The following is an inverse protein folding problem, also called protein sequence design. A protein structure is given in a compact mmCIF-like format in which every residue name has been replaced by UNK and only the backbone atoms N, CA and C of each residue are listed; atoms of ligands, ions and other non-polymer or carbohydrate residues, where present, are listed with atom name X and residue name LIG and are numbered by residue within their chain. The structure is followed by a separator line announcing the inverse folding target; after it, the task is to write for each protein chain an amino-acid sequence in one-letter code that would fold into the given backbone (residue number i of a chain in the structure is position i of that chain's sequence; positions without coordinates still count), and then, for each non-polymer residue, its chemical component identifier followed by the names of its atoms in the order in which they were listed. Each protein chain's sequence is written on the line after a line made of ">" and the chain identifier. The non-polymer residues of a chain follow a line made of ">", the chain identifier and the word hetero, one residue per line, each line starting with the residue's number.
data_IF_773210310092
#
_entry.id   IF_773210310092
#
_cell.length_a   1.000
_cell.length_b   1.000
_cell.length_c   1.000
_cell.angle_alpha   90.00
_cell.angle_beta   90.00
_cell.angle_gamma   90.00
#
_symmetry.space_group_name_H-M   'P 1'
#
loop_
_entity.id
_entity.type
_entity.pdbx_description
1 polymer ?
#
# COMPACT_ATOMS: atom_id res chain seq x y z
N UNK A 1 -8.80 -4.08 -17.98
CA UNK A 1 -9.42 -5.11 -16.26
C UNK A 1 -9.51 -4.03 -15.59
N UNK A 2 -10.14 -4.07 -14.16
CA UNK A 2 -9.85 -2.45 -13.28
C UNK A 2 -9.66 -3.45 -11.98
N UNK A 3 -9.31 -2.50 -11.12
CA UNK A 3 -8.98 -3.29 -9.95
C UNK A 3 -10.09 -2.65 -8.43
N UNK A 4 -10.68 -3.56 -8.26
CA UNK A 4 -12.35 -3.09 -7.60
C UNK A 4 -11.86 -3.05 -5.92
N UNK A 5 -12.43 -1.41 -5.41
CA UNK A 5 -11.97 -1.16 -4.20
C UNK A 5 -13.63 -2.19 -3.26
N UNK A 6 -12.54 -2.43 -1.75
CA UNK A 6 -13.83 -3.06 -0.76
C UNK A 6 -14.19 -1.27 -0.56
N UNK A 7 -15.82 -1.53 -0.50
CA UNK A 7 -16.37 -0.33 -0.27
C UNK A 7 -16.67 -0.23 1.52
N UNK A 8 -16.75 -1.21 2.23
CA UNK A 8 -16.94 -0.79 3.46
C UNK A 8 -15.77 -0.68 4.72
N UNK A 9 -14.67 -0.78 3.88
CA UNK A 9 -13.43 -0.18 4.62
C UNK A 9 -13.72 1.33 4.85
N UNK A 10 -13.68 2.05 3.40
CA UNK A 10 -14.04 3.09 2.88
C UNK A 10 -15.46 4.25 3.95
N UNK A 11 -15.97 3.50 4.81
CA UNK A 11 -17.46 4.03 5.27
C UNK A 11 -16.75 4.00 6.63
N UNK A 12 -16.02 2.76 7.67
CA UNK A 12 -15.12 2.91 8.30
C UNK A 12 -14.07 4.10 8.92
N UNK A 13 -13.57 4.48 7.69
CA UNK A 13 -12.16 5.56 7.70
C UNK A 13 -13.09 6.61 7.89
N UNK A 14 -14.05 7.10 7.61
CA UNK A 14 -14.84 8.19 7.52
C UNK A 14 -15.40 7.98 9.06
N UNK A 15 -16.49 7.27 9.81
CA UNK A 15 -16.60 7.45 11.00
C UNK A 15 -15.45 7.18 11.88
N UNK A 16 -14.39 6.96 11.57
CA UNK A 16 -13.13 7.04 12.40
C UNK A 16 -12.52 9.02 12.55
N UNK A 17 -12.70 9.08 11.10
CA UNK A 17 -12.08 10.49 11.05
C UNK A 17 -12.93 11.28 11.41
N UNK A 18 -14.49 11.28 12.05
CA UNK A 18 -15.67 12.03 12.10
C UNK A 18 -15.70 12.02 13.89
N UNK A 19 -15.06 10.79 14.49
CA UNK A 19 -15.52 10.62 15.84
C UNK A 19 -13.50 11.16 16.65
N UNK A 20 -12.80 11.43 15.32
CA UNK A 20 -11.77 11.64 16.37
C UNK A 20 -11.49 12.96 16.14
N UNK A 21 -12.35 13.90 15.04
CA UNK A 21 -12.15 14.79 14.98
C UNK A 21 -13.26 15.15 16.01
N UNK A 22 -14.57 14.53 16.64
CA UNK A 22 -15.09 15.04 17.50
C UNK A 22 -14.43 15.51 18.92
N UNK A 23 -13.94 14.37 19.20
CA UNK A 23 -12.55 14.07 20.62
C UNK A 23 -11.79 15.12 20.89
N UNK A 24 -11.37 15.40 19.05
CA UNK A 24 -10.69 16.88 19.45
C UNK A 24 -11.42 18.09 19.53
N UNK A 25 -12.55 18.19 19.23
CA UNK A 25 -13.22 19.38 19.77
C UNK A 25 -13.78 19.78 21.10
N UNK A 26 -13.37 18.30 21.90
CA UNK A 26 -14.38 18.43 23.24
C UNK A 26 -12.69 18.68 24.11
N UNK A 27 -11.80 18.26 23.27
CA UNK A 27 -10.10 18.56 24.47
C UNK A 27 -9.70 19.99 24.30
N UNK A 28 -10.43 20.53 22.88
CA UNK A 28 -10.48 21.99 22.79
C UNK A 28 -11.16 22.63 23.51
N UNK A 29 -12.73 22.79 23.56
CA UNK A 29 -13.58 23.28 24.89
C UNK A 29 -12.97 23.47 25.98
N UNK A 30 -12.08 21.96 26.71
CA UNK A 30 -11.48 21.86 27.63
C UNK A 30 -10.42 22.81 27.82
N UNK A 31 -9.39 22.97 26.67
CA UNK A 31 -8.55 23.76 26.64
C UNK A 31 -8.99 25.03 27.12
N UNK A 32 -9.87 25.47 26.31
CA UNK A 32 -10.42 27.02 26.16
C UNK A 32 -11.06 27.16 27.66
N UNK A 33 -12.00 26.45 28.04
CA UNK A 33 -12.30 26.66 29.68
C UNK A 33 -11.58 26.77 30.72
N UNK A 34 -9.90 26.17 30.64
CA UNK A 34 -9.00 26.44 31.35
C UNK A 34 -8.36 27.45 31.14
N UNK A 35 -8.33 27.92 29.92
CA UNK A 35 -7.69 29.36 29.70
C UNK A 35 -8.74 30.32 30.33
N UNK A 36 -10.22 30.13 30.30
CA UNK A 36 -10.81 31.13 30.37
C UNK A 36 -10.73 31.47 32.24
N UNK A 37 -10.50 30.53 32.66
CA UNK A 37 -10.28 30.43 34.21
C UNK A 37 -8.78 31.26 34.46
N UNK A 38 -7.89 30.71 34.52
CA UNK A 38 -6.63 31.32 34.28
C UNK A 38 -6.49 32.58 34.04
N UNK A 39 -7.15 33.18 32.71
CA UNK A 39 -7.64 34.83 32.62
C UNK A 39 -7.94 35.45 33.70
N UNK A 40 -9.32 35.31 34.22
CA UNK A 40 -10.13 35.82 35.50
C UNK A 40 -9.14 35.80 36.74
N UNK A 41 -8.19 34.60 36.47
CA UNK A 41 -7.32 34.70 38.39
C UNK A 41 -5.95 35.43 37.91
N UNK A 42 -5.24 35.98 37.01
CA UNK A 42 -4.72 37.10 36.76
C UNK A 42 -3.28 35.75 37.04
N UNK A 43 -3.46 34.35 36.96
CA UNK A 43 -2.23 33.32 37.06
C UNK A 43 -1.13 33.16 36.63
N UNK A 44 0.24 33.09 36.70
CA UNK A 44 1.50 33.14 35.55
C UNK A 44 1.26 31.98 34.62
N UNK A 45 0.34 31.24 35.21
CA UNK A 45 -0.10 29.41 34.48
C UNK A 45 -0.69 30.09 32.95
N UNK A 46 -0.91 30.60 32.66
CA UNK A 46 -1.85 31.68 31.20
C UNK A 46 -0.74 31.43 30.00
N UNK A 47 0.73 31.64 30.05
CA UNK A 47 1.97 31.60 29.14
C UNK A 47 1.72 29.84 29.04
N UNK A 48 1.42 29.07 29.95
CA UNK A 48 1.59 27.82 29.73
C UNK A 48 0.70 27.28 29.25
N UNK A 49 -0.56 27.45 29.21
CA UNK A 49 -1.80 26.96 28.56
C UNK A 49 -1.64 27.90 27.27
N UNK A 50 -1.21 29.03 27.16
CA UNK A 50 -0.96 29.64 25.80
C UNK A 50 0.00 28.81 24.64
N UNK A 51 1.10 28.42 25.39
CA UNK A 51 1.78 27.38 24.94
C UNK A 51 1.55 26.12 24.41
N UNK A 52 0.80 25.73 25.49
CA UNK A 52 0.40 24.31 25.10
C UNK A 52 -0.75 23.99 24.10
N UNK A 53 -1.50 24.96 23.97
CA UNK A 53 -2.66 25.93 22.80
C UNK A 53 -1.65 25.78 21.30
N UNK A 54 -0.79 26.63 21.62
CA UNK A 54 -0.15 27.02 20.54
C UNK A 54 0.69 25.55 19.71
N UNK A 55 0.80 25.18 20.09
CA UNK A 55 2.42 23.89 20.45
C UNK A 55 0.75 22.55 19.62
N UNK A 56 -0.20 22.44 20.47
CA UNK A 56 -1.68 21.52 19.85
C UNK A 56 -1.76 22.48 18.44
N UNK A 57 -2.41 23.32 18.18
CA UNK A 57 -2.50 23.84 17.19
C UNK A 57 -2.04 23.68 16.13
N UNK A 58 -0.56 23.70 16.16
CA UNK A 58 0.47 23.86 15.06
C UNK A 58 0.67 22.12 14.83
N UNK A 59 0.99 21.14 15.58
CA UNK A 59 0.72 19.51 15.27
C UNK A 59 -0.56 19.67 14.49
N UNK A 60 -1.10 19.92 14.34
CA UNK A 60 -2.78 19.66 13.89
C UNK A 60 -2.48 20.18 12.67
N UNK A 61 -2.15 21.37 12.37
CA UNK A 61 -2.06 22.10 10.99
C UNK A 61 -1.34 21.22 9.91
N UNK A 62 -0.01 20.58 10.90
CA UNK A 62 0.95 19.98 9.80
C UNK A 62 0.49 18.35 9.82
N UNK A 63 -0.28 17.88 10.95
CA UNK A 63 -0.82 16.72 10.92
C UNK A 63 -1.91 16.60 9.94
N UNK A 64 -2.96 17.85 9.44
CA UNK A 64 -3.90 17.59 8.73
C UNK A 64 -3.62 17.97 7.12
N UNK A 65 -2.36 18.80 7.39
CA UNK A 65 -1.72 19.20 6.22
C UNK A 65 -1.15 17.93 5.60
N UNK A 66 -0.29 16.80 6.31
CA UNK A 66 0.00 15.93 5.55
C UNK A 66 -0.92 14.97 5.36
N UNK A 67 -2.08 14.63 6.14
CA UNK A 67 -3.35 13.63 5.64
C UNK A 67 -3.93 14.29 4.34
N UNK A 68 -4.25 15.48 4.54
CA UNK A 68 -4.89 16.19 2.89
C UNK A 68 -3.96 15.52 1.73
N UNK A 69 -2.66 16.03 1.55
CA UNK A 69 -1.12 15.47 0.95
C UNK A 69 -1.51 13.91 0.43
N UNK A 70 -1.56 13.49 1.61
CA UNK A 70 -1.80 12.04 1.41
C UNK A 70 -2.96 11.36 0.97
N UNK A 71 -4.19 12.36 1.15
CA UNK A 71 -5.60 12.00 0.30
C UNK A 71 -5.59 12.26 -1.30
N UNK A 72 -4.72 13.23 -1.59
CA UNK A 72 -4.88 14.27 -3.07
C UNK A 72 -4.04 12.89 -4.01
N UNK A 73 -2.85 12.32 -3.23
CA UNK A 73 -1.91 11.74 -3.82
C UNK A 73 -2.39 9.92 -4.20
N UNK A 74 -3.81 9.74 -3.14
CA UNK A 74 -4.11 8.49 -3.09
C UNK A 74 -4.73 7.99 -4.59
N UNK A 75 -4.56 6.88 -5.18
CA UNK A 75 -4.76 5.98 -6.24
C UNK A 75 -6.28 5.28 -5.71
N UNK A 76 -7.35 6.18 -6.67
CA UNK A 76 -8.62 5.26 -6.42
C UNK A 76 -8.68 4.47 -7.61
N UNK A 77 -8.16 4.29 -9.13
CA UNK A 77 -8.76 3.20 -10.14
C UNK A 77 -7.31 2.75 -10.42
N UNK A 78 -7.02 1.17 -10.65
CA UNK A 78 -5.92 0.87 -11.52
C UNK A 78 -6.67 0.64 -12.66
N UNK A 79 -6.04 0.66 -13.52
CA UNK A 79 -6.68 -0.69 -14.73
C UNK A 79 -5.90 -0.58 -15.95
N UNK A 80 -5.67 -2.00 -16.74
CA UNK A 80 -4.86 -2.31 -17.58
C UNK A 80 -5.52 -2.66 -18.88
N UNK A 81 -5.23 -2.18 -20.17
CA UNK A 81 -5.53 -2.25 -21.15
C UNK A 81 -4.30 -2.62 -22.32
N UNK A 82 -5.02 -2.45 -23.48
CA UNK A 82 -4.20 -2.64 -24.54
C UNK A 82 -2.79 -1.95 -24.70
N UNK A 83 -2.99 -0.38 -24.42
CA UNK A 83 -2.33 0.47 -24.50
C UNK A 83 -0.91 0.29 -23.43
N UNK A 84 -1.62 0.25 -22.27
CA UNK A 84 -0.65 0.26 -21.29
C UNK A 84 -1.92 0.12 -19.54
N UNK A 85 -0.42 0.85 -18.57
CA UNK A 85 -1.63 0.66 -17.23
C UNK A 85 -1.43 2.20 -17.05
N UNK A 86 -2.93 2.20 -16.11
CA UNK A 86 -3.16 3.81 -15.90
C UNK A 86 -3.25 3.83 -14.39
N UNK A 87 -3.50 4.77 -13.70
CA UNK A 87 -3.45 4.97 -12.29
C UNK A 87 -4.57 6.26 -12.83
N UNK A 88 -5.67 6.14 -11.97
CA UNK A 88 -6.57 7.58 -11.65
C UNK A 88 -6.44 7.93 -10.41
N UNK A 89 -5.74 8.89 -9.88
CA UNK A 89 -5.83 9.75 -8.62
C UNK A 89 -6.96 10.15 -7.74
N UNK A 90 -7.06 10.66 -7.13
CA UNK A 90 -8.52 11.16 -6.25
C UNK A 90 -8.36 12.44 -6.90
N UNK A 91 -7.51 13.47 -6.67
CA UNK A 91 -7.37 14.51 -8.03
C UNK A 91 -7.97 14.44 -8.86
N UNK A 92 -8.51 13.69 -9.30
CA UNK A 92 -8.50 13.71 -11.04
C UNK A 92 -7.48 13.37 -11.84
N UNK A 93 -5.92 13.58 -11.77
CA UNK A 93 -4.87 13.26 -12.26
C UNK A 93 -4.45 11.60 -12.61
N UNK A 94 -4.58 11.43 -13.68
CA UNK A 94 -4.26 10.26 -14.35
C UNK A 94 -3.01 10.28 -15.06
N UNK A 95 -1.97 9.00 -14.08
CA UNK A 95 -1.01 8.97 -15.00
C UNK A 95 -0.69 7.37 -15.46
N UNK A 96 -0.40 7.30 -16.61
CA UNK A 96 -0.21 6.26 -17.53
C UNK A 96 1.07 5.55 -18.02
N UNK A 97 1.00 4.45 -17.93
CA UNK A 97 2.61 4.03 -18.23
C UNK A 97 2.32 3.35 -19.58
N UNK A 98 2.33 3.79 -20.69
CA UNK A 98 1.97 3.15 -21.97
C UNK A 98 3.33 2.27 -22.55
N UNK A 99 2.74 1.03 -22.91
CA UNK A 99 3.79 -0.27 -23.44
C UNK A 99 5.00 0.05 -24.07
N UNK A 100 4.39 0.97 -25.50
CA UNK A 100 5.31 0.89 -26.45
C UNK A 100 6.67 2.16 -26.16
N UNK A 101 6.61 2.54 -24.52
CA UNK A 101 7.69 3.39 -23.84
C UNK A 101 8.17 2.85 -23.08
N UNK A 102 7.99 1.32 -22.70
CA UNK A 102 8.61 0.66 -21.95
C UNK A 102 10.20 0.53 -23.08
N UNK A 103 11.15 0.72 -21.59
CA UNK A 103 12.65 0.19 -21.60
C UNK A 103 12.97 -1.03 -21.47
N UNK A 104 14.64 -1.08 -22.17
CA UNK A 104 15.25 -2.41 -21.72
C UNK A 104 15.78 -2.13 -20.69
N UNK A 105 16.65 -2.86 -20.05
CA UNK A 105 17.32 -2.72 -19.05
C UNK A 105 18.96 -2.49 -19.49
N UNK A 106 19.62 -1.43 -18.87
CA UNK A 106 20.78 -1.21 -19.46
C UNK A 106 21.77 -2.31 -19.08
N UNK A 107 21.37 -3.22 -17.88
CA UNK A 107 22.08 -4.39 -17.19
C UNK A 107 21.46 -5.50 -18.21
N UNK A 108 22.50 -6.41 -18.52
CA UNK A 108 22.40 -7.80 -19.55
C UNK A 108 21.98 -8.54 -18.16
N UNK A 109 22.43 -8.40 -17.50
CA UNK A 109 22.59 -9.64 -16.03
C UNK A 109 20.94 -9.55 -15.59
N UNK A 110 20.19 -8.55 -15.63
CA UNK A 110 18.77 -7.67 -15.06
C UNK A 110 17.71 -8.21 -16.41
N UNK A 111 16.63 -8.53 -16.06
CA UNK A 111 15.42 -8.87 -16.92
C UNK A 111 14.87 -7.21 -17.07
N UNK A 112 14.46 -7.31 -18.62
CA UNK A 112 13.80 -6.00 -18.42
C UNK A 112 12.45 -6.01 -17.43
N UNK A 113 11.76 -7.07 -17.67
CA UNK A 113 10.36 -7.45 -16.10
C UNK A 113 10.89 -7.73 -15.44
N UNK A 114 10.75 -7.76 -14.05
CA UNK A 114 11.50 -8.49 -12.65
C UNK A 114 10.18 -8.30 -11.68
N UNK A 115 10.73 -9.35 -10.82
CA UNK A 115 9.86 -8.91 -9.26
C UNK A 115 11.15 -8.66 -8.60
N UNK A 116 10.62 -8.05 -7.75
CA UNK A 116 11.84 -6.98 -6.85
C UNK A 116 11.03 -7.71 -5.00
N UNK A 117 11.60 -7.54 -4.11
CA UNK A 117 11.17 -7.81 -2.99
C UNK A 117 11.29 -6.84 -2.00
N UNK A 118 10.34 -5.70 -1.49
CA UNK A 118 10.68 -4.21 -1.29
C UNK A 118 10.23 -4.54 0.31
N UNK A 119 11.21 -3.80 1.30
CA UNK A 119 10.40 -3.29 2.29
C UNK A 119 9.98 -1.89 2.64
N UNK A 120 8.23 -1.83 2.42
CA UNK A 120 8.01 -0.55 3.13
C UNK A 120 7.72 -0.59 4.21
N UNK A 121 8.20 -0.27 5.13
CA UNK A 121 7.89 -0.08 6.63
C UNK A 121 8.42 -1.44 7.12
N UNK A 122 7.33 -1.81 8.10
CA UNK A 122 7.64 -3.24 8.96
C UNK A 122 7.35 -4.32 8.07
N UNK A 123 6.49 -3.92 6.69
CA UNK A 123 6.06 -5.05 5.96
C UNK A 123 7.30 -5.39 4.59
N UNK A 124 7.26 -6.47 3.95
CA UNK A 124 7.19 -7.06 2.89
C UNK A 124 6.40 -7.06 1.85
N UNK A 125 6.55 -6.69 0.70
CA UNK A 125 5.78 -6.58 -0.58
C UNK A 125 6.93 -7.33 -1.91
N UNK A 126 6.46 -7.36 -2.54
CA UNK A 126 6.57 -8.71 -3.27
C UNK A 126 5.80 -7.33 -5.44
N UNK A 127 6.52 -6.67 -5.58
CA UNK A 127 6.41 -5.98 -6.93
C UNK A 127 7.01 -6.44 -7.59
N UNK A 128 6.27 -6.13 -9.16
CA UNK A 128 6.89 -6.09 -10.40
C UNK A 128 7.28 -4.56 -10.77
N UNK A 129 8.64 -4.57 -11.22
CA UNK A 129 9.45 -3.78 -11.66
C UNK A 129 9.60 -3.91 -13.10
N UNK A 130 9.64 -2.85 -13.77
CA UNK A 130 9.92 -2.11 -15.23
C UNK A 130 10.51 -0.75 -15.36
N UNK A 131 10.69 -0.71 -16.85
CA UNK A 131 11.49 0.65 -16.57
C UNK A 131 11.14 1.44 -17.65
N UNK A 132 11.12 2.32 -17.43
CA UNK A 132 10.05 3.34 -17.68
C UNK A 132 10.80 5.11 -17.89
N UNK A 133 11.23 6.04 -19.09
CA UNK A 133 11.22 7.30 -19.46
C UNK A 133 10.60 7.77 -18.71
N UNK A 134 11.35 8.95 -17.33
CA UNK A 134 10.94 10.07 -17.02
C UNK A 134 10.90 11.14 -18.18
N UNK A 135 10.35 12.39 -17.99
CA UNK A 135 9.71 13.25 -19.01
C UNK A 135 11.21 14.29 -19.24
N UNK A 136 12.49 13.58 -18.76
CA UNK A 136 13.36 14.37 -19.20
C UNK A 136 14.26 13.19 -19.78
N UNK A 137 13.60 11.89 -20.14
CA UNK A 137 14.72 10.99 -20.90
C UNK A 137 15.18 10.15 -20.05
N UNK A 138 15.18 10.02 -18.79
CA UNK A 138 15.92 9.34 -18.38
C UNK A 138 15.13 7.94 -18.11
N UNK A 139 15.90 6.81 -18.38
CA UNK A 139 15.05 5.74 -17.58
C UNK A 139 15.10 5.38 -16.41
N UNK A 140 13.90 4.43 -16.26
CA UNK A 140 14.37 4.84 -14.28
C UNK A 140 13.28 3.51 -14.02
N UNK A 141 13.53 2.93 -13.10
CA UNK A 141 12.63 1.45 -12.37
C UNK A 141 11.18 1.79 -11.96
N UNK A 142 10.35 1.70 -12.33
CA UNK A 142 9.12 1.53 -12.06
C UNK A 142 8.42 0.40 -11.64
N UNK A 143 7.24 1.25 -10.36
CA UNK A 143 6.73 -0.19 -9.74
C UNK A 143 5.24 -0.39 -10.32
N UNK A 144 4.83 -1.50 -10.29
CA UNK A 144 3.61 -2.18 -10.61
C UNK A 144 2.48 -1.84 -8.65
N UNK A 145 2.22 -0.47 -9.06
CA UNK A 145 2.00 -0.06 -7.28
C UNK A 145 -0.20 -0.36 -7.22
N UNK A 146 0.20 -1.68 -6.50
CA UNK A 146 -1.34 -1.94 -6.15
C UNK A 146 -1.90 -1.32 -4.96
N UNK A 147 -1.19 -0.90 -3.84
CA UNK A 147 -1.06 -0.25 -2.79
C UNK A 147 -1.35 1.24 -2.75
N UNK A 148 -2.34 1.91 -2.51
CA UNK A 148 -2.35 3.33 -2.30
C UNK A 148 -1.64 3.46 -1.04
N UNK A 149 -1.53 4.89 -0.65
CA UNK A 149 -0.43 4.98 0.74
C UNK A 149 -1.05 4.56 1.89
N UNK A 150 -0.33 4.36 3.22
CA UNK A 150 -0.52 4.02 3.60
C UNK A 150 -2.24 4.15 4.95
N UNK A 151 -2.34 4.93 4.86
CA UNK A 151 -3.63 5.17 5.36
C UNK A 151 -5.38 4.99 4.38
N UNK A 152 -4.98 4.50 3.06
CA UNK A 152 -5.87 3.87 2.51
C UNK A 152 -5.26 2.71 1.45
N UNK A 153 -4.25 2.13 2.23
CA UNK A 153 -3.29 0.98 1.54
C UNK A 153 -4.37 -0.50 1.53
N UNK A 154 -5.57 -0.82 2.01
CA UNK A 154 -5.97 -1.98 2.24
C UNK A 154 -7.20 -1.75 1.10
N UNK A 155 -7.60 -0.57 0.42
CA UNK A 155 -9.28 -0.68 -0.04
C UNK A 155 -9.09 -1.38 -1.43
N UNK A 156 -7.66 -2.06 -1.68
CA UNK A 156 -7.59 -2.67 -2.95
C UNK A 156 -7.04 -3.77 -2.96
N UNK A 157 -7.60 -5.01 -3.17
CA UNK A 157 -7.12 -6.64 -3.42
C UNK A 157 -7.84 -7.53 -3.39
N UNK A 158 -9.23 -7.32 -4.40
CA UNK A 158 -9.93 -8.39 -4.22
C UNK A 158 -9.38 -8.97 -5.89
N UNK A 159 -8.84 -8.19 -6.98
CA UNK A 159 -8.54 -8.82 -7.82
C UNK A 159 -7.29 -7.96 -8.63
N UNK A 160 -6.46 -7.76 -7.35
CA UNK A 160 -4.84 -7.35 -7.93
C UNK A 160 -4.50 -8.53 -8.69
N UNK A 161 -4.30 -9.70 -8.29
CA UNK A 161 -3.04 -10.91 -8.53
C UNK A 161 -3.98 -11.18 -10.54
N UNK A 162 -4.94 -11.07 -10.13
CA UNK A 162 -5.43 -11.28 -12.28
C UNK A 162 -4.94 -10.02 -12.76
N UNK A 163 -4.94 -8.78 -12.28
CA UNK A 163 -4.46 -7.82 -12.78
C UNK A 163 -3.03 -7.59 -12.60
N UNK A 164 -2.20 -8.24 -12.65
CA UNK A 164 -0.65 -8.02 -11.97
C UNK A 164 -0.59 -9.37 -13.40
N UNK A 165 -1.54 -10.51 -13.18
CA UNK A 165 -1.46 -11.64 -14.26
C UNK A 165 -1.59 -10.70 -15.85
N UNK A 166 -2.83 -9.95 -15.92
CA UNK A 166 -3.27 -9.07 -16.95
C UNK A 166 -2.20 -8.05 -17.93
N UNK A 167 -1.63 -7.68 -16.64
CA UNK A 167 -0.34 -6.75 -16.87
C UNK A 167 1.18 -7.34 -18.03
N UNK A 168 1.42 -8.47 -17.18
CA UNK A 168 2.53 -9.34 -17.57
C UNK A 168 2.00 -10.00 -19.38
N UNK A 169 0.71 -10.27 -19.18
CA UNK A 169 0.10 -11.07 -20.57
C UNK A 169 0.53 -9.68 -21.75
N UNK A 170 0.02 -8.34 -20.96
CA UNK A 170 0.07 -7.72 -22.11
C UNK A 170 1.29 -7.64 -22.25
N UNK A 171 2.42 -7.26 -21.35
CA UNK A 171 3.64 -6.71 -22.15
C UNK A 171 3.96 -7.80 -23.14
N UNK A 172 3.97 -9.26 -22.79
CA UNK A 172 4.30 -10.34 -23.54
C UNK A 172 3.87 -10.59 -24.86
N UNK A 173 2.33 -9.67 -24.95
CA UNK A 173 1.89 -9.88 -26.18
C UNK A 173 2.43 -8.32 -26.69
N UNK A 174 2.05 -7.60 -26.13
CA UNK A 174 2.76 -5.60 -26.99
C UNK A 174 4.13 -5.39 -27.20
N UNK A 175 4.86 -6.09 -26.02
CA UNK A 175 6.52 -6.00 -26.51
C UNK A 175 7.01 -6.99 -26.25
N UNK A 176 6.94 -8.35 -26.84
CA UNK A 176 7.69 -9.49 -27.26
C UNK A 176 9.35 -9.43 -27.10
N UNK A 177 9.78 -8.04 -27.54
CA UNK A 177 11.23 -7.72 -27.64
C UNK A 177 11.90 -7.47 -26.12
N UNK A 178 10.59 -7.54 -24.81
CA UNK A 178 11.25 -7.62 -23.58
C UNK A 178 11.34 -8.67 -22.81
N UNK A 179 12.54 -8.87 -22.05
CA UNK A 179 12.76 -10.28 -21.40
C UNK A 179 12.06 -10.16 -19.57
N UNK A 180 11.00 -10.84 -19.49
CA UNK A 180 10.18 -11.30 -18.47
C UNK A 180 11.23 -12.20 -17.58
N UNK A 181 11.32 -11.70 -16.30
CA UNK A 181 12.14 -12.44 -15.69
C UNK A 181 11.03 -13.73 -15.37
N UNK A 182 11.53 -15.20 -15.15
CA UNK A 182 10.85 -16.46 -14.82
C UNK A 182 10.16 -16.46 -13.68
N UNK A 183 11.07 -15.95 -11.87
CA UNK A 183 10.52 -15.74 -11.36
C UNK A 183 9.12 -15.06 -10.65
N UNK A 184 8.42 -13.83 -11.44
CA UNK A 184 7.65 -13.31 -11.87
C UNK A 184 6.68 -14.43 -11.68
N UNK A 185 6.21 -15.35 -12.57
CA UNK A 185 5.25 -16.49 -12.97
C UNK A 185 5.23 -17.62 -11.48
N UNK A 186 6.45 -17.44 -10.88
CA UNK A 186 6.19 -18.17 -8.94
C UNK A 186 5.85 -17.14 -8.26
N UNK A 187 6.33 -16.40 -8.35
CA UNK A 187 5.85 -15.08 -7.20
C UNK A 187 4.54 -14.29 -6.99
N UNK A 188 3.90 -14.57 -8.31
CA UNK A 188 2.52 -14.17 -8.25
C UNK A 188 1.42 -15.07 -8.65
N UNK A 189 1.96 -16.17 -8.93
CA UNK A 189 0.86 -17.50 -9.26
C UNK A 189 0.64 -17.37 -10.86
N UNK A 190 1.00 -16.84 -11.59
CA UNK A 190 0.78 -16.62 -13.16
C UNK A 190 1.30 -17.93 -13.92
N UNK A 191 0.62 -18.63 -14.42
CA UNK A 191 0.80 -19.60 -15.33
C UNK A 191 1.81 -19.16 -16.27
N UNK A 192 3.06 -19.78 -16.81
CA UNK A 192 3.82 -19.05 -17.35
C UNK A 192 3.11 -19.68 -19.21
N UNK A 193 2.59 -20.52 -19.36
CA UNK A 193 2.10 -20.63 -21.01
C UNK A 193 0.68 -19.82 -21.14
N UNK A 194 0.01 -19.69 -20.55
CA UNK A 194 -1.44 -19.34 -20.23
C UNK A 194 -1.25 -17.43 -19.75
N UNK A 195 -0.34 -17.33 -19.54
CA UNK A 195 -0.37 -15.98 -18.60
C UNK A 195 -1.36 -15.45 -17.95
N UNK A 196 -2.40 -16.68 -17.44
CA UNK A 196 -3.50 -16.14 -16.64
C UNK A 196 -2.98 -16.56 -15.34
N UNK A 197 -3.64 -15.54 -14.50
CA UNK A 197 -3.41 -16.05 -13.05
C UNK A 197 -4.25 -17.45 -12.38
N UNK A 198 -3.44 -18.28 -11.36
CA UNK A 198 -3.73 -19.81 -11.27
C UNK A 198 -4.20 -19.25 -9.43
N UNK A 199 -5.14 -19.39 -9.61
CA UNK A 199 -6.43 -19.20 -8.22
C UNK A 199 -6.02 -20.48 -7.96
N UNK A 200 -6.22 -21.85 -8.54
CA UNK A 200 -6.26 -23.26 -7.75
C UNK A 200 -4.96 -22.95 -6.85
N UNK A 201 -3.92 -23.03 -7.80
CA UNK A 201 -2.36 -23.25 -7.06
C UNK A 201 -2.02 -22.03 -5.98
N UNK A 202 -2.61 -20.45 -5.71
CA UNK A 202 -2.56 -19.70 -4.84
C UNK A 202 -3.40 -20.37 -3.76
N UNK A 203 -4.11 -20.98 -4.17
CA UNK A 203 -5.30 -21.30 -2.22
C UNK A 203 -4.49 -22.77 -2.08
N UNK A 204 -3.80 -23.64 -3.22
CA UNK A 204 -3.30 -24.92 -2.48
C UNK A 204 -1.94 -24.61 -1.87
N UNK A 205 -1.01 -23.56 -2.29
CA UNK A 205 -0.05 -23.09 -1.46
C UNK A 205 -0.51 -22.18 -0.22
N UNK A 206 -1.35 -21.73 -0.38
CA UNK A 206 -2.04 -20.88 1.31
C UNK A 206 -2.33 -22.49 2.24
N UNK A 207 -3.32 -22.74 1.67
CA UNK A 207 -3.38 -24.16 2.56
C UNK A 207 -2.77 -25.24 2.98
N UNK A 208 -1.90 -25.61 1.97
CA UNK A 208 -0.13 -26.33 2.24
C UNK A 208 0.71 -25.58 3.41
N UNK A 209 0.73 -24.32 3.28
CA UNK A 209 1.24 -23.43 4.00
C UNK A 209 1.06 -23.34 5.54
N UNK A 210 -0.57 -22.99 5.68
CA UNK A 210 -1.07 -22.99 6.67
C UNK A 210 -1.10 -24.49 7.61
N UNK A 211 -0.91 -25.47 6.85
CA UNK A 211 -0.67 -26.80 7.89
C UNK A 211 0.21 -27.25 7.76
N UNK A 212 1.27 -26.84 7.46
CA UNK A 212 2.65 -26.86 8.06
C UNK A 212 2.90 -26.00 9.36
N UNK A 213 2.40 -24.95 9.10
CA UNK A 213 2.67 -24.33 10.36
C UNK A 213 2.16 -24.32 11.81
N UNK A 214 0.23 -25.14 10.76
CA UNK A 214 -0.54 -25.82 12.45
C UNK A 214 0.63 -27.10 13.12
N UNK A 215 1.41 -27.65 12.04
CA UNK A 215 1.77 -28.96 12.46
C UNK A 215 3.15 -28.01 13.59
N UNK A 216 3.78 -27.16 12.98
CA UNK A 216 4.85 -26.95 13.53
C UNK A 216 5.01 -26.31 15.23
N UNK A 217 3.22 -25.45 14.81
CA UNK A 217 2.62 -25.01 16.63
C UNK A 217 2.66 -26.06 16.97
N UNK A 218 1.77 -27.26 16.71
CA UNK A 218 1.82 -28.55 17.48
C UNK A 218 3.17 -29.07 18.25
N UNK A 219 3.55 -29.33 17.43
CA UNK A 219 4.90 -29.59 17.74
C UNK A 219 5.70 -28.74 19.19
N UNK A 220 6.04 -27.41 18.65
CA UNK A 220 6.29 -26.99 19.70
C UNK A 220 5.70 -26.98 21.12
N UNK A 221 4.29 -26.36 21.15
CA UNK A 221 3.30 -26.63 22.08
C UNK A 221 3.79 -28.01 22.60
N UNK A 222 3.63 -29.28 22.42
CA UNK A 222 4.13 -30.61 22.86
C UNK A 222 5.56 -30.28 23.45
N UNK A 223 6.37 -29.94 22.64
CA UNK A 223 8.02 -29.80 23.58
C UNK A 223 8.02 -28.81 24.47
N UNK A 224 6.93 -28.16 24.46
CA UNK A 224 7.43 -27.25 25.75
C UNK A 224 6.28 -28.17 27.42
N UNK A 225 5.45 -28.50 26.44
CA UNK A 225 4.30 -29.40 27.73
C UNK A 225 5.76 -30.74 28.39
N UNK A 226 6.46 -31.43 27.29
CA UNK A 226 7.36 -32.04 28.31
C UNK A 226 8.00 -31.32 29.33
N UNK A 227 8.85 -29.65 28.46
CA UNK A 227 9.71 -29.53 29.09
C UNK A 227 9.42 -29.27 30.70
N UNK A 228 8.26 -28.71 30.22
CA UNK A 228 7.82 -28.27 31.77
C UNK A 228 7.04 -29.30 32.55
N UNK A 229 6.90 -30.15 32.33
CA UNK A 229 6.87 -31.65 33.07
C UNK A 229 8.00 -32.20 33.51
N UNK A 230 9.15 -32.25 32.59
CA UNK A 230 10.73 -33.11 32.88
C UNK A 230 11.93 -32.28 33.16
N UNK A 231 11.51 -30.90 33.34
CA UNK A 231 12.79 -29.74 33.70
C UNK A 231 12.71 -29.18 34.56
#
# INVERSE_FOLDING_TARGET
>A
MDLQPIGWLMKLSRVFIIFTGFLLLVAYSVIFYVLYLSYQSNSEDLFIVLFLFGATTLFFIFGIRKIVRLKTQAIMQIYVDEIGLHYVHRDGNKTSFLYNKFQKSDNRMVSDVFHKTIRRGKYIVFEIVFFYPDEKGNVRQQFFQTKADALFAYIFTRNEAELRAFFIKNIAQYRPDLQIDKDIFKCHYINEKTLVFDRAKRKKTTISTLYIILIVTIVLVFLMIIFLNYG
#
